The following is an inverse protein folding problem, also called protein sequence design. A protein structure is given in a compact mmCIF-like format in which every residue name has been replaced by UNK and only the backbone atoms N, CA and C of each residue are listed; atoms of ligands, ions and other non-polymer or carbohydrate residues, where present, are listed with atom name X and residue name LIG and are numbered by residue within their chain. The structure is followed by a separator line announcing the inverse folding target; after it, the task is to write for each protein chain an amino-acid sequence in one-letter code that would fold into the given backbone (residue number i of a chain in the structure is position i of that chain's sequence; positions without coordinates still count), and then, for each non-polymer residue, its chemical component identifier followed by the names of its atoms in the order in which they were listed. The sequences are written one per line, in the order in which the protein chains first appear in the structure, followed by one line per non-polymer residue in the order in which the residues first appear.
data_IF_577687713841
#
_entry.id   IF_577687713841
#
_cell.length_a   1.000
_cell.length_b   1.000
_cell.length_c   1.000
_cell.angle_alpha   90.00
_cell.angle_beta   90.00
_cell.angle_gamma   90.00
#
_symmetry.space_group_name_H-M   'P 1'
#
loop_
_entity.id
_entity.type
_entity.pdbx_description
1 polymer ?
#
# COMPACT_ATOMS: atom_id res chain seq x y z
N UNK A 1 -17.58 -4.27 5.85
CA UNK A 1 -16.89 -4.46 4.40
C UNK A 1 -15.77 -3.05 4.95
N UNK A 2 -15.03 -3.42 4.44
CA UNK A 2 -13.70 -2.75 4.31
C UNK A 2 -13.84 -1.29 3.65
N UNK A 3 -13.96 -0.06 4.42
CA UNK A 3 -14.39 1.16 4.64
C UNK A 3 -13.43 2.21 4.34
N UNK A 4 -13.59 3.23 3.17
CA UNK A 4 -12.75 4.68 3.59
C UNK A 4 -13.08 5.30 4.53
N UNK A 5 -12.38 6.11 4.95
CA UNK A 5 -12.29 6.65 6.41
C UNK A 5 -11.38 8.01 6.81
N UNK A 6 -12.20 9.39 7.21
CA UNK A 6 -11.66 10.29 7.34
C UNK A 6 -10.94 10.20 9.16
N UNK A 7 -9.84 10.41 9.67
CA UNK A 7 -9.35 10.44 10.67
C UNK A 7 -9.50 11.57 11.61
N UNK A 8 -9.11 11.58 12.51
CA UNK A 8 -9.01 12.88 13.56
C UNK A 8 -8.16 13.44 13.48
N UNK A 9 -6.97 13.45 12.36
CA UNK A 9 -6.07 14.22 12.33
C UNK A 9 -6.21 14.89 10.88
N UNK A 10 -7.81 14.65 10.45
CA UNK A 10 -7.74 15.22 9.17
C UNK A 10 -7.24 14.51 7.42
N UNK A 11 -6.40 13.36 7.75
CA UNK A 11 -6.37 12.53 7.12
C UNK A 11 -7.41 11.38 6.66
N UNK A 12 -7.30 10.61 5.61
CA UNK A 12 -8.61 9.88 4.75
C UNK A 12 -7.50 8.56 4.45
N UNK A 13 -7.82 7.71 5.52
CA UNK A 13 -7.25 5.90 5.18
C UNK A 13 -8.36 5.44 3.72
N UNK A 14 -7.94 4.48 2.94
CA UNK A 14 -8.66 4.15 1.68
C UNK A 14 -9.47 3.16 1.99
N UNK A 15 -8.78 2.06 3.30
CA UNK A 15 -9.36 0.89 3.67
C UNK A 15 -8.50 0.65 5.06
N UNK A 16 -9.65 0.51 5.64
CA UNK A 16 -9.66 -0.44 7.26
C UNK A 16 -9.92 -1.94 7.68
N UNK A 17 -9.13 -2.51 7.74
CA UNK A 17 -9.63 -3.92 8.24
C UNK A 17 -9.45 -4.11 9.86
N UNK A 18 -10.08 -5.42 10.29
CA UNK A 18 -9.47 -5.37 11.78
C UNK A 18 -7.95 -4.99 12.17
N UNK A 19 -6.82 -5.47 11.28
CA UNK A 19 -5.77 -5.57 11.59
C UNK A 19 -4.97 -4.40 10.58
N UNK A 20 -5.04 -4.14 9.72
CA UNK A 20 -4.46 -2.71 8.76
C UNK A 20 -5.27 -1.52 8.24
N UNK A 21 -4.06 -0.73 8.24
CA UNK A 21 -4.70 0.23 7.85
C UNK A 21 -3.85 0.55 5.91
N UNK A 22 -5.09 0.48 5.02
CA UNK A 22 -4.86 0.79 3.79
C UNK A 22 -4.72 1.80 2.76
N UNK A 23 -2.84 2.00 2.63
CA UNK A 23 -3.64 3.01 1.01
C UNK A 23 -3.36 2.03 0.27
N UNK A 24 -4.10 2.76 -0.96
CA UNK A 24 -4.26 2.05 -2.14
C UNK A 24 -3.97 3.15 -3.25
N UNK A 25 -2.83 2.89 -3.96
CA UNK A 25 -2.39 4.47 -5.16
C UNK A 25 -1.76 3.45 -6.26
N UNK A 26 -1.85 4.04 -7.28
CA UNK A 26 -0.74 3.98 -8.30
C UNK A 26 0.79 3.70 -7.76
N UNK A 27 1.37 2.97 -8.87
CA UNK A 27 2.70 2.53 -8.74
C UNK A 27 3.92 3.55 -8.56
N UNK A 28 3.52 4.59 -9.32
CA UNK A 28 4.09 5.53 -9.62
C UNK A 28 4.30 6.35 -8.42
N UNK A 29 3.42 6.27 -7.63
CA UNK A 29 3.47 6.94 -5.94
C UNK A 29 3.63 5.83 -5.06
N UNK A 30 4.53 5.14 -5.28
CA UNK A 30 4.98 4.32 -4.19
C UNK A 30 5.77 5.24 -3.18
N UNK A 31 6.72 6.06 -3.30
CA UNK A 31 7.08 6.67 -2.10
C UNK A 31 6.19 7.59 -1.02
N UNK A 32 5.09 8.49 -1.86
CA UNK A 32 4.47 8.65 -0.78
C UNK A 32 3.07 7.75 -0.50
N UNK A 33 2.99 6.73 -0.66
CA UNK A 33 2.37 5.18 -0.32
C UNK A 33 3.02 4.77 1.18
N UNK A 34 4.17 4.92 1.07
CA UNK A 34 5.24 4.33 2.72
C UNK A 34 4.39 5.53 3.77
N UNK A 35 4.91 6.84 3.05
CA UNK A 35 4.37 8.06 4.02
C UNK A 35 2.91 7.56 4.58
N UNK A 36 2.23 7.50 4.14
CA UNK A 36 -0.01 7.57 3.79
C UNK A 36 0.08 5.92 5.03
N UNK A 37 0.64 5.34 4.74
CA UNK A 37 0.02 3.75 5.31
C UNK A 37 0.81 3.97 6.76
N UNK A 38 1.86 4.14 6.66
CA UNK A 38 2.61 4.59 7.76
C UNK A 38 1.70 5.61 9.08
N UNK A 39 1.41 6.32 8.70
CA UNK A 39 0.92 7.51 8.87
C UNK A 39 -1.15 6.96 9.75
N UNK A 40 -1.23 6.45 8.49
CA UNK A 40 -2.64 5.74 8.98
C UNK A 40 -2.66 4.77 9.87
N UNK A 41 -1.76 3.90 9.80
CA UNK A 41 -1.34 2.23 10.83
C UNK A 41 -1.02 3.28 12.18
N UNK A 42 -0.26 4.26 12.20
CA UNK A 42 -0.48 5.18 13.97
C UNK A 42 -1.45 6.05 14.30
N UNK A 43 -2.04 6.61 13.29
CA UNK A 43 -3.48 6.90 14.05
C UNK A 43 -4.62 5.88 14.07
N UNK A 44 -4.71 4.92 13.61
CA UNK A 44 -5.52 3.60 13.86
C UNK A 44 -5.03 2.99 14.90
N UNK A 45 -3.89 2.69 14.90
CA UNK A 45 -3.15 1.41 15.91
C UNK A 45 -3.48 0.31 15.48
N UNK A 46 -3.09 0.09 13.17
CA UNK A 46 -3.18 -0.72 12.75
C UNK A 46 -1.93 -1.47 12.56
N UNK A 47 -1.67 -2.31 11.66
CA UNK A 47 -0.69 -2.87 10.94
C UNK A 47 -0.56 -1.42 9.52
N UNK A 48 0.64 -0.92 8.95
CA UNK A 48 0.33 -0.54 8.05
C UNK A 48 0.51 -1.38 6.62
N UNK A 49 0.04 -0.79 5.38
CA UNK A 49 -0.60 -1.16 4.54
C UNK A 49 -0.54 -0.99 3.32
N UNK A 50 0.03 -1.15 2.02
CA UNK A 50 -0.17 -0.95 0.41
C UNK A 50 -0.47 -1.66 -0.62
N UNK A 51 -1.48 -1.14 -1.30
CA UNK A 51 -1.80 -1.95 -2.56
C UNK A 51 -1.60 -1.11 -3.29
N UNK A 52 -0.73 -1.50 -4.53
CA UNK A 52 -0.10 -0.84 -5.60
C UNK A 52 -0.55 -1.01 -6.62
N UNK A 53 -1.33 -0.86 -7.55
CA UNK A 53 -1.97 -0.72 -8.51
C UNK A 53 -0.83 -0.34 -9.84
N UNK A 54 -0.33 -1.45 -10.64
CA UNK A 54 0.17 -0.86 -12.31
C UNK A 54 -0.76 -0.48 -13.17
N UNK A 55 -0.59 0.33 -14.35
CA UNK A 55 -1.44 0.93 -14.97
C UNK A 55 -1.26 -0.13 -16.49
N UNK A 56 -2.35 -0.17 -17.41
CA UNK A 56 -2.61 -1.25 -18.26
C UNK A 56 -1.24 -0.71 -19.86
N UNK A 57 -0.74 0.34 -19.28
CA UNK A 57 0.52 0.67 -20.13
C UNK A 57 1.64 0.47 -18.82
N UNK A 58 2.55 -0.75 -18.65
CA UNK A 58 2.73 -1.08 -17.63
C UNK A 58 4.43 -0.52 -17.02
N UNK A 59 5.02 0.45 -18.10
CA UNK A 59 6.42 0.88 -18.26
C UNK A 59 6.70 1.59 -16.88
N UNK A 60 7.65 0.82 -16.05
CA UNK A 60 8.32 1.49 -14.74
C UNK A 60 7.39 0.68 -13.62
N UNK A 61 6.16 0.01 -13.77
CA UNK A 61 5.68 -0.91 -12.63
C UNK A 61 6.61 -1.45 -11.97
N UNK A 62 7.71 -2.04 -12.26
CA UNK A 62 8.62 -3.09 -11.87
C UNK A 62 9.96 -2.26 -11.38
N UNK A 63 9.92 -1.39 -11.69
CA UNK A 63 11.34 -0.24 -11.37
C UNK A 63 10.65 0.00 -9.73
N UNK A 64 9.50 1.09 -9.71
CA UNK A 64 8.07 1.26 -8.52
C UNK A 64 8.33 0.36 -7.56
N UNK A 65 8.20 -1.36 -7.83
CA UNK A 65 8.20 -2.34 -7.02
C UNK A 65 9.64 -2.70 -6.36
N UNK A 66 11.03 -2.38 -7.27
CA UNK A 66 11.99 -2.16 -6.27
C UNK A 66 11.78 -1.43 -5.63
N UNK A 67 11.68 -0.43 -5.50
CA UNK A 67 12.17 1.15 -5.04
C UNK A 67 11.45 0.71 -3.68
N UNK A 68 10.43 0.79 -3.86
CA UNK A 68 9.57 0.22 -2.63
C UNK A 68 9.76 -0.91 -1.83
N UNK A 69 10.57 -1.67 -2.24
CA UNK A 69 10.86 -3.10 -1.84
C UNK A 69 12.53 -2.63 -1.05
N UNK A 70 12.95 -2.11 -1.60
CA UNK A 70 14.27 -1.51 -1.30
C UNK A 70 14.29 -0.98 -0.14
N UNK A 71 13.47 0.28 -0.26
CA UNK A 71 13.46 1.15 1.02
C UNK A 71 12.45 0.36 2.49
N UNK A 72 11.64 -0.08 2.09
CA UNK A 72 10.86 -0.85 3.27
C UNK A 72 11.63 -2.06 3.73
N UNK A 73 12.18 -3.13 2.87
CA UNK A 73 13.09 -3.74 3.59
C UNK A 73 14.45 -3.54 4.22
N UNK A 74 15.17 -2.16 3.31
CA UNK A 74 15.95 -1.55 4.27
C UNK A 74 16.20 -1.03 5.13
N UNK A 75 14.82 -0.17 5.73
CA UNK A 75 14.71 0.33 6.93
C UNK A 75 13.68 -0.48 7.81
N UNK A 76 13.83 -2.08 7.66
CA UNK A 76 12.96 -3.10 8.40
C UNK A 76 11.52 -2.30 8.67
N UNK A 77 10.52 -1.99 7.74
CA UNK A 77 9.70 -1.19 7.88
C UNK A 77 8.38 -2.21 8.22
N UNK A 78 7.70 -2.44 8.40
CA UNK A 78 6.63 -3.22 9.12
C UNK A 78 5.50 -3.35 8.04
N UNK A 79 5.49 -3.21 6.70
CA UNK A 79 4.80 -2.66 6.25
C UNK A 79 4.49 -4.62 5.03
N UNK A 80 3.01 -4.23 4.86
CA UNK A 80 2.22 -5.48 4.41
C UNK A 80 2.09 -4.72 2.53
N UNK A 81 2.99 -5.07 1.39
CA UNK A 81 2.86 -4.63 -0.26
C UNK A 81 2.24 -5.46 -0.76
N UNK A 82 1.12 -5.20 -1.47
CA UNK A 82 0.59 -5.89 -2.82
C UNK A 82 0.80 -4.91 -3.90
N UNK A 83 0.99 -5.82 -4.52
CA UNK A 83 1.60 -5.44 -6.30
C UNK A 83 0.28 -6.16 -7.25
N UNK A 84 -0.25 -5.77 -7.67
CA UNK A 84 -1.55 -5.45 -8.62
C UNK A 84 -0.88 -5.04 -10.10
N UNK A 85 -1.03 -5.85 -11.08
CA UNK A 85 -1.12 -5.88 -12.68
C UNK A 85 -2.13 -5.75 -13.09
N UNK A 86 -2.87 -5.19 -14.12
CA UNK A 86 -4.04 -4.67 -14.49
C UNK A 86 -4.98 -6.38 -15.18
N UNK A 87 -4.30 -7.08 -15.05
CA UNK A 87 -4.75 -8.68 -14.98
C UNK A 87 -5.22 -9.07 -13.95
N UNK A 88 -5.15 -8.41 -12.83
CA UNK A 88 -5.14 -8.78 -11.31
C UNK A 88 -6.52 -8.61 -11.01
N UNK A 89 -7.33 -9.40 -10.98
CA UNK A 89 -9.10 -9.00 -10.83
C UNK A 89 -9.39 -9.09 -9.37
N UNK A 90 -8.53 -9.81 -8.85
CA UNK A 90 -8.76 -10.26 -7.04
C UNK A 90 -7.46 -10.12 -6.21
N UNK A 91 -7.16 -9.25 -4.72
CA UNK A 91 -6.31 -8.98 -4.06
C UNK A 91 -5.24 -10.23 -3.95
N UNK A 92 -5.85 -11.67 -3.92
CA UNK A 92 -5.19 -12.77 -4.25
C UNK A 92 -3.96 -13.07 -5.41
N UNK A 93 -4.61 -12.55 -6.41
CA UNK A 93 -4.02 -12.66 -7.38
C UNK A 93 -2.81 -11.80 -7.42
N UNK A 94 -2.53 -10.75 -6.88
CA UNK A 94 -1.84 -9.62 -6.92
C UNK A 94 -0.25 -10.52 -5.95
N UNK A 95 1.04 -9.88 -6.22
CA UNK A 95 2.15 -10.09 -6.03
C UNK A 95 2.33 -9.41 -4.19
N UNK A 96 2.27 -10.71 -3.24
CA UNK A 96 2.05 -9.78 -1.79
C UNK A 96 3.35 -10.09 -1.51
N UNK A 97 3.90 -9.09 -0.59
CA UNK A 97 4.97 -9.65 0.53
C UNK A 97 4.85 -8.75 1.65
N UNK A 98 5.43 -9.18 2.98
CA UNK A 98 5.30 -8.73 4.08
C UNK A 98 6.99 -8.15 4.18
N UNK A 99 6.73 -7.53 4.93
CA UNK A 99 8.53 -7.06 5.52
C UNK A 99 8.66 -6.89 7.41
#
# INVERSE_FOLDING_TARGET
MPQERVLPNGTRVDCITDHLAIEVDWTHKWAEAIGQSLLYAATTEKLPAIILVCKVNPAGCLKHEYLISEAVAYWKLPITVWMCMPSDLALSECSRRDY
#
